data_IF_328509644032
#
_entry.id   IF_328509644032
#
_cell.length_a   1.000
_cell.length_b   1.000
_cell.length_c   1.000
_cell.angle_alpha   90.00
_cell.angle_beta   90.00
_cell.angle_gamma   90.00
#
_symmetry.space_group_name_H-M   'P 1'
#
loop_
_entity.id
_entity.type
_entity.pdbx_description
1 polymer ?
#
# COMPACT_ATOMS: atom_id res chain seq x y z
N UNK A 1 6.69 -34.40 -5.96
CA UNK A 1 7.29 -33.22 -5.97
C UNK A 1 6.10 -32.89 -6.98
N UNK A 2 5.41 -32.10 -6.55
CA UNK A 2 4.35 -31.55 -7.65
C UNK A 2 4.87 -30.12 -8.06
N UNK A 3 5.42 -30.37 -9.35
CA UNK A 3 5.75 -29.60 -10.69
C UNK A 3 4.26 -28.52 -10.37
N UNK A 4 4.55 -28.00 -8.98
CA UNK A 4 3.37 -26.59 -8.95
C UNK A 4 3.80 -25.77 -9.63
N UNK A 5 3.65 -25.61 -11.42
CA UNK A 5 3.49 -24.60 -12.51
C UNK A 5 3.22 -23.60 -11.67
N UNK A 6 3.70 -22.57 -11.03
CA UNK A 6 3.44 -21.46 -11.23
C UNK A 6 2.52 -20.70 -11.57
N UNK A 7 1.38 -20.50 -11.92
CA UNK A 7 0.52 -19.42 -13.00
C UNK A 7 1.32 -18.44 -13.11
N UNK A 8 1.56 -17.51 -14.05
CA UNK A 8 1.34 -16.25 -14.33
C UNK A 8 1.10 -15.48 -13.38
N UNK A 9 1.01 -14.79 -12.68
CA UNK A 9 0.36 -13.37 -11.59
C UNK A 9 0.16 -12.29 -12.60
N UNK A 10 -1.47 -11.73 -11.48
CA UNK A 10 -1.23 -10.56 -12.40
C UNK A 10 -0.40 -9.24 -12.58
N UNK A 11 0.68 -9.27 -10.89
CA UNK A 11 1.72 -8.57 -10.32
C UNK A 11 2.92 -9.10 -10.50
N UNK A 12 4.13 -8.90 -11.04
CA UNK A 12 5.65 -9.17 -10.80
C UNK A 12 5.90 -9.73 -9.37
N UNK A 13 6.72 -10.96 -8.95
CA UNK A 13 6.82 -11.23 -7.37
C UNK A 13 7.88 -10.03 -6.65
N UNK A 14 8.33 -9.18 -7.42
CA UNK A 14 9.16 -8.02 -6.59
C UNK A 14 8.46 -6.83 -6.20
N UNK A 15 7.17 -6.69 -7.28
CA UNK A 15 6.10 -5.74 -6.84
C UNK A 15 5.62 -5.92 -5.48
N UNK A 16 5.27 -7.62 -5.83
CA UNK A 16 4.57 -7.97 -4.77
C UNK A 16 5.00 -8.13 -3.43
N UNK A 17 6.43 -8.71 -3.11
CA UNK A 17 7.47 -8.36 -2.19
C UNK A 17 7.23 -7.00 -1.85
N UNK A 18 7.19 -5.70 -2.79
CA UNK A 18 7.64 -4.05 -2.03
C UNK A 18 6.05 -4.07 -1.32
N UNK A 19 4.96 -4.46 -1.91
CA UNK A 19 3.46 -3.90 -1.29
C UNK A 19 3.36 -4.68 -0.12
N UNK A 20 4.21 -6.16 0.13
CA UNK A 20 3.96 -6.47 1.70
C UNK A 20 4.87 -5.93 2.20
N UNK A 21 5.68 -5.01 2.17
CA UNK A 21 7.19 -4.52 2.68
C UNK A 21 6.03 -2.85 3.22
N UNK A 22 5.06 -2.40 2.32
CA UNK A 22 4.38 -1.31 3.07
C UNK A 22 3.50 -2.04 3.81
N UNK A 23 2.53 -2.71 3.32
CA UNK A 23 1.94 -2.83 3.84
C UNK A 23 2.24 -3.89 5.35
N UNK A 24 3.14 -4.15 5.75
CA UNK A 24 3.87 -4.52 7.42
C UNK A 24 4.09 -3.27 7.17
N UNK A 25 4.71 -2.18 7.26
CA UNK A 25 5.22 -0.95 7.66
C UNK A 25 3.90 -0.55 8.28
N UNK A 26 2.57 -0.19 7.21
CA UNK A 26 1.14 0.76 7.55
C UNK A 26 0.41 -0.21 8.86
N UNK A 27 0.51 -1.88 8.83
CA UNK A 27 0.03 -2.08 10.10
C UNK A 27 0.23 -2.17 11.10
N UNK A 28 2.26 -1.83 11.38
CA UNK A 28 2.73 -1.57 12.51
C UNK A 28 2.54 -0.05 12.99
N UNK A 29 2.48 0.91 12.21
CA UNK A 29 2.87 2.21 12.60
C UNK A 29 1.18 2.68 12.53
N UNK A 30 -0.06 2.25 12.04
CA UNK A 30 -1.81 2.62 11.95
C UNK A 30 -1.95 2.57 13.34
N UNK A 31 -1.54 1.31 14.02
CA UNK A 31 -1.88 1.92 15.54
C UNK A 31 -1.45 2.74 17.00
N UNK A 32 0.05 3.16 16.01
CA UNK A 32 0.58 3.70 17.11
C UNK A 32 0.04 5.38 16.62
N UNK A 33 0.09 5.76 15.35
CA UNK A 33 -0.31 7.21 14.91
C UNK A 33 -2.22 7.05 15.51
N UNK A 34 -2.88 6.08 15.49
CA UNK A 34 -4.25 6.01 16.26
C UNK A 34 -3.87 6.67 17.62
N UNK A 35 -2.95 6.10 18.50
CA UNK A 35 -3.07 6.10 19.74
C UNK A 35 -2.85 7.55 20.32
N UNK A 36 -1.75 8.61 19.33
CA UNK A 36 -1.32 9.25 19.34
C UNK A 36 -2.73 10.90 19.04
N UNK A 37 -3.19 11.79 20.36
CA UNK A 37 -4.04 12.64 20.06
C UNK A 37 -3.73 13.69 18.98
N UNK A 38 -2.74 14.11 19.09
CA UNK A 38 -1.96 15.09 18.14
C UNK A 38 -1.91 14.88 16.88
N UNK A 39 -2.17 13.47 16.34
CA UNK A 39 -1.81 13.26 14.71
C UNK A 39 -3.11 13.69 14.10
N UNK A 40 -3.29 14.61 13.64
CA UNK A 40 -4.51 14.86 12.87
C UNK A 40 -5.59 13.97 12.22
N UNK A 41 -6.84 13.98 12.06
CA UNK A 41 -7.55 12.95 11.60
C UNK A 41 -7.18 12.77 9.92
N UNK A 42 -7.50 13.79 9.35
CA UNK A 42 -6.69 13.33 8.00
C UNK A 42 -5.25 12.54 7.67
N UNK A 43 -4.59 12.42 8.52
CA UNK A 43 -3.58 11.27 8.60
C UNK A 43 -3.53 10.60 8.63
N UNK A 44 -4.14 9.67 9.47
CA UNK A 44 -4.96 8.86 10.01
C UNK A 44 -5.87 7.90 8.76
N UNK A 45 -6.73 9.01 8.09
CA UNK A 45 -7.43 8.18 7.02
C UNK A 45 -6.79 8.18 5.66
N UNK A 46 -5.68 9.18 5.74
CA UNK A 46 -4.31 9.04 4.35
C UNK A 46 -3.70 7.60 4.16
N UNK A 47 -3.38 7.30 5.63
CA UNK A 47 -2.75 6.16 5.93
C UNK A 47 -3.74 4.55 5.77
N UNK A 48 -4.61 4.63 5.80
CA UNK A 48 -6.23 3.74 6.35
C UNK A 48 -6.28 3.76 4.57
N UNK A 49 -6.57 4.30 3.97
CA UNK A 49 -6.71 4.47 2.39
C UNK A 49 -5.58 3.91 1.62
N UNK A 50 -4.34 4.68 1.88
CA UNK A 50 -3.19 3.82 1.45
C UNK A 50 -2.74 2.01 1.85
N UNK A 51 -3.51 1.81 2.79
CA UNK A 51 -3.30 0.53 3.13
C UNK A 51 -4.50 -0.39 2.53
N UNK A 52 -5.59 -0.06 2.65
CA UNK A 52 -6.84 -0.14 1.92
C UNK A 52 -6.33 -0.92 0.03
N UNK A 53 -6.28 0.38 -0.15
CA UNK A 53 -5.77 0.14 -1.54
C UNK A 53 -4.16 -0.81 -1.95
N UNK A 54 -3.37 -0.87 -0.92
CA UNK A 54 -2.17 -1.33 -1.23
C UNK A 54 -2.90 -3.46 -0.96
N UNK A 55 -3.55 -3.37 0.15
CA UNK A 55 -4.41 -4.69 0.81
C UNK A 55 -5.20 -5.32 -0.95
N UNK A 56 -5.71 -4.26 -1.54
CA UNK A 56 -6.11 -5.02 -2.99
C UNK A 56 -5.31 -5.16 -4.14
N UNK A 57 -4.38 -4.02 -4.03
CA UNK A 57 -3.52 -4.51 -5.18
C UNK A 57 -2.50 -5.83 -4.55
N UNK A 58 -2.33 -6.14 -3.51
CA UNK A 58 -1.33 -7.14 -3.11
C UNK A 58 -2.73 -8.50 -3.46
N UNK A 59 -4.15 -8.47 -3.00
CA UNK A 59 -4.75 -9.78 -3.22
C UNK A 59 -5.08 -9.78 -5.00
N UNK A 60 -4.95 -8.69 -5.50
CA UNK A 60 -6.03 -9.35 -7.05
C UNK A 60 -4.44 -9.40 -7.74
N UNK A 61 -3.18 -9.22 -7.14
CA UNK A 61 -1.80 -9.35 -7.83
C UNK A 61 -1.66 -10.96 -7.94
N UNK A 62 -1.99 -11.05 -6.47
CA UNK A 62 -1.51 -12.94 -6.06
C UNK A 62 -2.37 -13.83 -7.50
N UNK A 63 -3.54 -12.99 -7.55
CA UNK A 63 -4.14 -14.05 -8.43
C UNK A 63 -3.35 -14.61 -9.83
N UNK A 64 -4.20 -15.21 -10.38
CA UNK A 64 -3.91 -15.73 -11.93
C UNK A 64 -3.76 -14.91 -12.98
N UNK A 65 -2.93 -14.50 -13.76
CA UNK A 65 -2.93 -13.62 -14.71
C UNK A 65 -4.25 -13.26 -15.60
N UNK A 66 -4.78 -12.19 -15.83
CA UNK A 66 -6.19 -11.87 -16.75
C UNK A 66 -6.02 -10.47 -16.81
N UNK A 67 -6.66 -10.42 -17.94
CA UNK A 67 -6.79 -8.78 -18.75
C UNK A 67 -7.71 -8.24 -17.94
N UNK A 68 -8.54 -8.71 -17.08
CA UNK A 68 -9.22 -7.68 -16.52
C UNK A 68 -8.93 -7.25 -15.15
N UNK A 69 -7.76 -8.18 -14.64
CA UNK A 69 -6.89 -8.29 -13.37
C UNK A 69 -5.84 -6.92 -13.49
N UNK A 70 -5.27 -7.12 -14.78
CA UNK A 70 -4.14 -5.84 -15.51
C UNK A 70 -5.10 -4.72 -15.52
N UNK A 71 -6.11 -4.74 -16.09
CA UNK A 71 -6.79 -3.10 -15.66
C UNK A 71 -7.18 -2.69 -14.48
N UNK A 72 -7.97 -3.77 -13.78
CA UNK A 72 -7.22 -3.28 -12.38
C UNK A 72 -6.88 -2.91 -11.61
N UNK A 73 -5.71 -3.83 -11.63
CA UNK A 73 -4.22 -3.37 -11.26
C UNK A 73 -3.48 -1.92 -11.61
N UNK A 74 -3.87 -1.56 -13.17
CA UNK A 74 -2.92 -0.53 -13.35
C UNK A 74 -3.91 1.07 -12.41
N UNK A 75 -5.29 0.86 -12.76
CA UNK A 75 -6.14 1.75 -12.00
C UNK A 75 -5.81 1.94 -10.64
N UNK A 76 -5.64 0.70 -9.97
CA UNK A 76 -5.06 0.83 -8.41
C UNK A 76 -3.78 1.35 -8.29
N UNK A 77 -2.81 0.78 -8.86
CA UNK A 77 -1.42 1.15 -8.39
C UNK A 77 -1.46 2.67 -9.08
N UNK A 78 -2.58 3.50 -10.02
CA UNK A 78 -2.12 5.05 -10.12
C UNK A 78 -2.81 5.91 -9.24
N UNK A 79 -4.07 5.18 -8.03
CA UNK A 79 -4.33 5.68 -7.46
C UNK A 79 -3.70 5.26 -5.90
N UNK A 80 -3.00 4.11 -6.13
CA UNK A 80 -1.51 4.11 -4.95
C UNK A 80 -0.89 4.85 -4.61
N UNK A 81 -0.49 5.28 -6.17
CA UNK A 81 1.10 6.23 -6.44
C UNK A 81 0.67 7.61 -5.66
N UNK A 82 -0.75 7.94 -6.21
CA UNK A 82 -0.46 9.25 -5.70
C UNK A 82 -1.16 9.66 -4.39
N UNK A 83 -1.68 8.76 -3.43
CA UNK A 83 -1.47 8.63 -1.89
C UNK A 83 -0.35 8.60 -1.23
N UNK A 84 0.63 7.71 -2.32
CA UNK A 84 1.88 7.59 -1.24
C UNK A 84 2.76 8.58 -2.19
N UNK A 85 2.55 9.50 -2.91
CA UNK A 85 3.13 10.66 -2.89
C UNK A 85 2.76 11.95 -1.86
N UNK A 86 1.70 11.49 -2.15
CA UNK A 86 1.06 13.03 -0.89
C UNK A 86 1.13 12.38 0.43
N UNK A 87 1.11 11.06 0.61
CA UNK A 87 2.09 10.58 1.81
C UNK A 87 3.56 11.42 1.72
N UNK A 88 4.44 11.21 0.95
CA UNK A 88 6.15 11.81 1.31
C UNK A 88 5.97 13.23 1.33
N UNK A 89 4.62 13.66 0.53
CA UNK A 89 5.05 15.38 0.50
C UNK A 89 4.55 15.49 1.97
N UNK A 90 3.77 14.92 2.77
CA UNK A 90 2.99 15.69 4.51
C UNK A 90 3.84 14.73 5.17
N UNK A 91 5.43 13.74 4.93
CA UNK A 91 5.87 13.35 5.88
C UNK A 91 7.44 14.61 5.78
N UNK A 92 7.47 15.13 5.14
CA UNK A 92 8.05 16.37 5.48
C UNK A 92 7.40 17.63 6.26
N UNK A 93 6.24 17.85 6.37
CA UNK A 93 5.73 18.47 7.01
C UNK A 93 5.33 18.09 8.69
N UNK A 94 5.40 16.44 8.81
CA UNK A 94 5.69 15.95 9.78
C UNK A 94 7.23 15.36 10.25
N UNK A 95 8.17 15.76 9.66
CA UNK A 95 9.44 16.09 10.26
C UNK A 95 9.82 17.78 11.04
N UNK A 96 8.89 18.14 10.19
CA UNK A 96 8.60 19.60 10.26
C UNK A 96 7.89 19.65 12.02
N UNK A 97 7.30 18.76 12.14
CA UNK A 97 6.06 19.00 13.34
C UNK A 97 6.45 18.74 14.16
N UNK A 98 7.55 17.25 14.34
CA UNK A 98 8.04 16.58 15.22
C UNK A 98 9.59 16.66 15.63
N UNK A 99 10.05 17.76 14.88
CA UNK A 99 11.56 17.78 15.33
C UNK A 99 11.59 19.48 16.22
N UNK A 100 10.40 19.99 16.23
CA UNK A 100 10.35 21.22 16.84
C UNK A 100 9.41 20.74 18.55
#
# INVERSE_FOLDING_TARGET
MDNVMHHPRNIPDNELDFLEVILQALAHYLPVLRADPEVPQEVLLLFREIKMIGEMLYVIGCEPRTQNGMEIIENLYREFRQLYHRLQHNVGFFQELFNN
#
